data_IF_410650702304
#
_entry.id   IF_410650702304
#
_cell.length_a   1.000
_cell.length_b   1.000
_cell.length_c   1.000
_cell.angle_alpha   90.00
_cell.angle_beta   90.00
_cell.angle_gamma   90.00
#
_symmetry.space_group_name_H-M   'P 1'
#
loop_
_entity.id
_entity.type
_entity.pdbx_description
1 polymer ?
#
# COMPACT_ATOMS: atom_id res chain seq x y z
N UNK A 1 51.11 25.57 -16.37
CA UNK A 1 51.00 26.75 -17.71
C UNK A 1 49.43 26.36 -17.62
N UNK A 2 48.66 27.60 -17.27
CA UNK A 2 48.13 29.12 -17.36
C UNK A 2 46.21 28.34 -17.82
N UNK A 3 45.30 28.76 -17.58
CA UNK A 3 44.69 29.75 -16.62
C UNK A 3 43.24 29.14 -17.01
N UNK A 4 42.61 29.23 -15.29
CA UNK A 4 41.67 30.63 -14.71
C UNK A 4 40.57 30.82 -15.83
N UNK A 5 39.28 30.70 -15.24
CA UNK A 5 38.33 31.96 -15.38
C UNK A 5 37.29 31.39 -14.37
N UNK A 6 37.04 31.46 -13.46
CA UNK A 6 36.32 32.51 -12.81
C UNK A 6 35.43 33.03 -13.00
N UNK A 7 33.78 32.64 -12.80
CA UNK A 7 32.79 33.15 -12.97
C UNK A 7 31.98 33.13 -11.77
N UNK A 8 31.84 34.53 -11.00
CA UNK A 8 30.93 35.14 -9.85
C UNK A 8 29.64 35.51 -10.71
N UNK A 9 28.62 34.82 -10.20
CA UNK A 9 27.27 35.92 -10.89
C UNK A 9 26.68 35.85 -9.27
N UNK A 10 26.54 36.70 -8.50
CA UNK A 10 26.00 37.05 -7.95
C UNK A 10 24.15 37.60 -8.44
N UNK A 11 23.34 37.34 -7.64
CA UNK A 11 22.21 37.92 -7.72
C UNK A 11 21.03 37.06 -7.16
N UNK A 12 20.55 37.51 -6.25
CA UNK A 12 19.22 37.62 -6.02
C UNK A 12 18.52 36.65 -5.26
N UNK A 13 18.63 37.07 -3.81
CA UNK A 13 17.85 36.61 -2.42
C UNK A 13 16.23 37.35 -2.97
N UNK A 14 15.91 36.74 -3.19
CA UNK A 14 14.27 36.61 -3.46
C UNK A 14 13.36 36.12 -2.09
N UNK A 15 13.48 36.61 -0.92
CA UNK A 15 12.42 36.48 -0.32
C UNK A 15 10.71 36.39 -0.94
N UNK A 16 10.33 35.03 -0.41
CA UNK A 16 8.53 35.40 -0.85
C UNK A 16 7.99 34.80 0.60
N UNK A 17 7.18 35.77 1.10
CA UNK A 17 6.86 35.53 2.19
C UNK A 17 5.98 34.04 2.26
N UNK A 18 5.83 33.52 3.26
CA UNK A 18 4.93 32.05 3.82
C UNK A 18 3.29 32.39 3.81
N UNK A 19 3.02 32.09 2.56
CA UNK A 19 1.80 31.34 2.81
C UNK A 19 1.28 30.60 3.33
N UNK A 20 0.85 30.40 4.33
CA UNK A 20 0.24 29.71 5.51
C UNK A 20 -1.66 29.03 4.99
N UNK A 21 -1.73 27.88 4.65
CA UNK A 21 -3.23 28.00 4.29
C UNK A 21 -3.53 27.04 2.99
N UNK A 22 -4.15 25.82 3.30
CA UNK A 22 -4.78 24.72 2.28
C UNK A 22 -4.22 23.77 1.51
N UNK A 23 -4.17 22.63 2.30
CA UNK A 23 -4.20 21.65 1.31
C UNK A 23 -5.13 21.80 0.09
N UNK A 24 -4.39 22.04 -0.91
CA UNK A 24 -4.94 22.43 -2.48
C UNK A 24 -4.25 21.48 -3.82
N UNK A 25 -4.62 20.25 -3.20
CA UNK A 25 -4.16 19.39 -4.11
C UNK A 25 -3.96 20.09 -5.83
N UNK A 26 -3.43 20.15 -6.68
CA UNK A 26 -3.17 20.78 -7.96
C UNK A 26 -4.37 20.16 -8.84
N UNK A 27 -5.85 20.44 -9.51
CA UNK A 27 -5.88 19.85 -10.22
C UNK A 27 -5.03 19.36 -11.46
N UNK A 28 -4.89 18.35 -12.14
CA UNK A 28 -4.34 17.46 -12.84
C UNK A 28 -3.67 17.00 -12.88
N UNK A 29 -3.96 15.47 -12.41
CA UNK A 29 -3.44 14.51 -12.17
C UNK A 29 -4.49 13.45 -12.19
N UNK A 30 -4.86 12.57 -13.33
CA UNK A 30 -5.34 11.38 -13.50
C UNK A 30 -4.97 10.84 -12.14
N UNK A 31 -4.89 10.77 -10.97
CA UNK A 31 -4.65 10.20 -9.12
C UNK A 31 -5.58 9.09 -9.35
N UNK A 32 -4.83 7.94 -9.24
CA UNK A 32 -5.48 6.94 -8.67
C UNK A 32 -5.88 6.98 -7.55
N UNK A 33 -7.17 7.04 -7.37
CA UNK A 33 -7.24 7.27 -5.68
C UNK A 33 -6.70 6.58 -4.48
N UNK A 34 -6.33 7.66 -3.36
CA UNK A 34 -5.17 6.60 -2.48
C UNK A 34 -5.79 5.26 -1.92
N UNK A 35 -5.05 4.27 -1.52
CA UNK A 35 -5.19 3.45 -0.87
C UNK A 35 -6.20 3.62 0.36
N UNK A 36 -6.23 4.43 1.22
CA UNK A 36 -7.08 5.05 2.04
C UNK A 36 -8.37 5.16 1.90
N UNK A 37 -8.33 6.29 0.78
CA UNK A 37 -9.83 6.42 0.18
C UNK A 37 -10.53 4.96 -0.53
N UNK A 38 -9.99 4.44 -1.02
CA UNK A 38 -10.36 3.45 -1.71
C UNK A 38 -10.81 2.62 -0.59
N UNK A 39 -10.06 2.19 0.98
CA UNK A 39 -10.55 1.54 1.57
C UNK A 39 -11.56 1.81 2.24
N UNK A 40 -12.03 2.97 2.51
CA UNK A 40 -13.23 3.72 2.78
C UNK A 40 -14.63 3.82 2.18
N UNK A 41 -14.18 3.77 0.44
CA UNK A 41 -15.25 3.10 -0.43
C UNK A 41 -15.51 2.17 -0.19
N UNK A 42 -14.82 1.23 -0.03
CA UNK A 42 -15.08 -0.11 -0.44
C UNK A 42 -15.89 -0.56 1.33
N UNK A 43 -15.26 0.14 2.26
CA UNK A 43 -16.15 -0.25 3.30
C UNK A 43 -17.60 -0.05 3.82
N UNK A 44 -17.52 1.30 3.08
CA UNK A 44 -19.17 2.04 2.45
C UNK A 44 -19.77 1.09 2.13
N UNK A 45 -19.63 0.44 0.89
CA UNK A 45 -20.41 -0.78 0.31
C UNK A 45 -21.10 -1.20 1.59
N UNK A 46 -22.55 -1.28 1.03
CA UNK A 46 -23.65 -2.54 1.97
C UNK A 46 -24.10 -3.70 1.50
N UNK A 47 -23.29 -4.34 0.18
CA UNK A 47 -23.72 -5.52 -0.41
C UNK A 47 -22.20 -6.03 0.24
N UNK A 48 -22.62 -6.85 1.47
CA UNK A 48 -21.33 -7.99 1.86
C UNK A 48 -20.13 -8.50 1.14
N UNK A 49 -21.19 -9.60 0.11
CA UNK A 49 -19.99 -10.07 -1.05
C UNK A 49 -19.33 -8.91 -1.32
N UNK A 50 -20.16 -7.93 -2.07
CA UNK A 50 -19.05 -6.60 -2.97
C UNK A 50 -18.56 -6.19 -2.10
N UNK A 51 -18.34 -5.63 -0.86
CA UNK A 51 -17.62 -5.49 0.06
C UNK A 51 -16.37 -6.02 0.29
N UNK A 52 -16.36 -7.12 0.64
CA UNK A 52 -15.39 -8.10 0.74
C UNK A 52 -14.90 -8.47 -0.69
N UNK A 53 -15.31 -8.40 -2.05
CA UNK A 53 -14.46 -8.65 -3.08
C UNK A 53 -13.69 -7.01 -3.10
N UNK A 54 -14.30 -5.79 -3.21
CA UNK A 54 -13.68 -4.52 -3.03
C UNK A 54 -12.74 -4.58 -1.89
N UNK A 55 -12.61 -4.98 -0.90
CA UNK A 55 -11.49 -5.24 0.11
C UNK A 55 -10.45 -5.95 0.01
N UNK A 56 -10.54 -7.33 -0.91
CA UNK A 56 -9.54 -8.02 -1.43
C UNK A 56 -8.99 -7.59 -2.51
N UNK A 57 -9.59 -6.41 -3.25
CA UNK A 57 -8.66 -6.23 -4.50
C UNK A 57 -7.89 -4.87 -3.59
N UNK A 58 -8.48 -4.22 -2.84
CA UNK A 58 -7.82 -2.69 -2.57
C UNK A 58 -6.64 -3.51 -1.48
N UNK A 59 -6.57 -4.59 -0.86
CA UNK A 59 -5.39 -5.25 -0.04
C UNK A 59 -4.54 -6.27 -0.85
N UNK A 60 -5.05 -6.41 -1.94
CA UNK A 60 -3.72 -6.67 -3.39
C UNK A 60 -2.87 -5.93 -3.39
N UNK A 61 -3.55 -4.66 -3.85
CA UNK A 61 -3.20 -3.31 -4.39
C UNK A 61 -2.31 -2.84 -3.62
N UNK A 62 -2.50 -2.76 -2.37
CA UNK A 62 -1.68 -2.55 -1.29
C UNK A 62 -0.62 -3.19 -0.92
N UNK A 63 -0.87 -4.21 -1.17
CA UNK A 63 0.45 -5.27 -0.98
C UNK A 63 1.23 -5.11 -2.03
N UNK A 64 1.18 -4.73 -3.30
CA UNK A 64 2.03 -4.04 -4.37
C UNK A 64 2.66 -3.18 -4.30
N UNK A 65 1.94 -2.34 -3.43
CA UNK A 65 2.77 -0.86 -2.95
C UNK A 65 3.15 -1.04 -1.56
N UNK A 66 3.38 -2.20 -1.02
CA UNK A 66 4.00 -2.48 0.25
C UNK A 66 3.11 -1.78 1.39
N UNK A 67 2.30 -1.64 1.40
CA UNK A 67 1.39 -1.15 2.62
C UNK A 67 1.22 -2.18 2.98
N UNK A 68 1.87 -2.82 4.10
CA UNK A 68 1.12 -3.66 4.88
C UNK A 68 0.07 -3.35 5.72
N UNK A 69 -0.39 -1.79 6.33
CA UNK A 69 -1.39 -1.65 7.12
C UNK A 69 -2.35 -1.36 6.61
N UNK A 70 -2.82 -1.24 5.43
CA UNK A 70 -3.91 -0.99 4.69
C UNK A 70 -4.11 -2.55 4.53
N UNK A 71 -3.17 -3.18 3.85
CA UNK A 71 -3.26 -4.63 3.86
C UNK A 71 -3.96 -5.49 5.00
N UNK A 72 -3.35 -5.17 6.38
CA UNK A 72 -4.04 -5.55 7.19
C UNK A 72 -5.53 -5.41 7.72
N UNK A 73 -5.70 -3.84 7.43
CA UNK A 73 -7.07 -3.35 7.79
C UNK A 73 -8.11 -3.64 6.22
N UNK A 74 -7.71 -4.36 5.55
CA UNK A 74 -8.69 -4.84 4.58
C UNK A 74 -8.97 -6.23 4.67
N UNK A 75 -8.32 -7.08 4.89
CA UNK A 75 -8.29 -8.29 5.81
C UNK A 75 -9.33 -8.40 6.88
N UNK A 76 -8.74 -7.32 8.03
CA UNK A 76 -9.99 -7.74 8.86
C UNK A 76 -11.40 -7.43 8.95
N UNK A 77 -11.47 -6.54 7.79
CA UNK A 77 -12.73 -5.94 7.07
C UNK A 77 -13.85 -6.81 6.90
N UNK A 78 -13.12 -7.71 6.26
CA UNK A 78 -13.73 -8.68 5.15
C UNK A 78 -14.53 -9.66 6.12
N UNK A 79 -15.44 -10.10 6.04
CA UNK A 79 -16.55 -10.83 6.96
C UNK A 79 -16.54 -12.49 6.21
N UNK A 80 -16.28 -12.81 5.22
CA UNK A 80 -16.39 -14.05 4.56
C UNK A 80 -15.00 -14.44 5.09
N UNK A 81 -14.90 -15.23 5.77
CA UNK A 81 -13.87 -16.10 6.04
C UNK A 81 -12.54 -16.60 5.59
N UNK A 82 -13.55 -17.78 4.30
CA UNK A 82 -12.71 -17.75 3.09
C UNK A 82 -12.51 -16.79 2.21
N UNK A 83 -13.02 -15.52 1.67
CA UNK A 83 -12.71 -15.04 1.05
C UNK A 83 -11.07 -13.28 1.85
N UNK A 84 -11.67 -13.73 3.43
CA UNK A 84 -10.40 -13.35 4.05
C UNK A 84 -8.85 -14.25 3.97
N UNK A 85 -8.88 -15.33 4.42
CA UNK A 85 -7.85 -16.29 4.13
C UNK A 85 -7.57 -16.21 2.71
N UNK A 86 -8.14 -16.31 1.98
CA UNK A 86 -7.83 -15.78 0.05
C UNK A 86 -6.76 -14.38 0.14
N UNK A 87 -7.86 -13.32 1.07
CA UNK A 87 -6.92 -12.53 0.42
C UNK A 87 -5.63 -11.63 1.47
N UNK A 88 -5.70 -12.58 2.45
CA UNK A 88 -4.67 -12.82 3.24
C UNK A 88 -3.20 -13.56 2.28
N UNK A 89 -3.65 -14.81 1.68
CA UNK A 89 -2.65 -15.72 1.57
C UNK A 89 -2.05 -14.94 0.07
N UNK A 90 -2.66 -14.51 -0.95
CA UNK A 90 -2.13 -13.61 -1.79
C UNK A 90 -1.73 -12.20 -1.21
N UNK A 91 -1.93 -11.25 -0.52
CA UNK A 91 -0.95 -10.80 -0.13
C UNK A 91 -0.20 -10.68 0.50
N UNK A 92 -0.17 -12.03 1.12
CA UNK A 92 1.48 -11.98 1.86
C UNK A 92 2.67 -12.72 0.87
N UNK A 93 1.96 -13.21 -0.03
CA UNK A 93 2.87 -13.66 -1.04
C UNK A 93 2.98 -12.63 -1.94
N UNK A 94 2.41 -11.53 -2.67
CA UNK A 94 2.97 -9.96 -2.59
C UNK A 94 4.02 -9.59 -1.73
N UNK A 95 3.61 -9.63 -0.76
CA UNK A 95 4.43 -8.39 0.39
C UNK A 95 5.89 -9.47 0.23
N UNK A 96 5.66 -10.98 0.48
CA UNK A 96 7.15 -11.14 0.29
C UNK A 96 7.90 -10.94 -0.75
N UNK A 97 7.61 -11.00 -2.30
CA UNK A 97 8.04 -10.84 -3.69
C UNK A 97 8.30 -8.92 -3.46
N UNK A 98 7.91 -8.52 -2.72
CA UNK A 98 7.90 -6.85 -2.63
C UNK A 98 9.29 -6.81 -1.20
N UNK A 99 9.79 -8.03 -0.88
CA UNK A 99 11.12 -7.68 -0.01
C UNK A 99 10.30 -7.35 1.54
N UNK A 100 9.10 -7.40 1.74
CA UNK A 100 8.31 -7.45 2.92
C UNK A 100 7.72 -9.10 3.89
N UNK A 101 9.18 -9.64 3.94
CA UNK A 101 9.63 -10.66 4.40
C UNK A 101 8.33 -10.82 5.96
N UNK A 102 8.92 -9.67 6.61
CA UNK A 102 8.43 -9.50 8.05
C UNK A 102 6.69 -9.33 7.88
N UNK A 103 6.44 -8.64 7.42
CA UNK A 103 5.08 -7.73 7.40
C UNK A 103 4.07 -8.79 6.19
N UNK A 104 5.32 -9.46 5.40
CA UNK A 104 4.39 -10.92 5.18
C UNK A 104 4.24 -12.39 5.79
N UNK A 105 4.91 -12.52 6.76
CA UNK A 105 4.34 -13.61 7.72
C UNK A 105 3.68 -13.12 8.46
N UNK A 106 3.45 -11.76 9.33
CA UNK A 106 2.33 -11.35 9.81
C UNK A 106 1.31 -11.36 9.32
N UNK A 107 0.75 -10.89 8.18
CA UNK A 107 -0.63 -11.47 7.12
C UNK A 107 -0.57 -12.34 6.55
N UNK A 108 0.18 -13.59 6.53
CA UNK A 108 -0.03 -15.06 6.58
C UNK A 108 -0.18 -15.56 7.75
N UNK A 109 -0.62 -15.23 9.23
CA UNK A 109 -1.08 -15.53 10.37
C UNK A 109 -1.91 -15.53 10.21
N UNK A 110 -2.34 -14.62 9.87
CA UNK A 110 -3.93 -13.62 9.89
C UNK A 110 -4.88 -14.83 9.00
N UNK A 111 -4.35 -16.11 8.37
CA UNK A 111 -5.10 -16.97 7.52
C UNK A 111 -5.39 -18.16 8.61
N UNK A 112 -6.50 -18.22 8.83
CA UNK A 112 -7.59 -19.10 9.75
C UNK A 112 -7.27 -20.42 9.16
N UNK A 113 -7.08 -20.75 7.93
CA UNK A 113 -7.45 -22.21 7.39
C UNK A 113 -6.05 -22.86 7.53
N UNK A 114 -5.45 -23.85 8.68
CA UNK A 114 -4.05 -24.00 8.25
C UNK A 114 -3.24 -24.43 7.59
N UNK A 115 -3.88 -25.43 6.74
CA UNK A 115 -3.06 -25.68 5.37
C UNK A 115 -2.70 -24.48 4.66
N UNK A 116 -3.46 -23.48 4.26
CA UNK A 116 -3.16 -22.45 3.19
C UNK A 116 -2.10 -21.70 4.46
N UNK A 117 -2.14 -21.58 5.49
CA UNK A 117 -1.22 -20.82 5.96
C UNK A 117 -0.33 -21.25 6.52
N UNK A 118 0.09 -22.43 6.82
CA UNK A 118 1.36 -23.45 6.54
C UNK A 118 1.91 -23.37 4.41
N UNK A 119 1.02 -23.44 4.12
CA UNK A 119 1.34 -23.05 2.11
C UNK A 119 1.88 -21.32 2.08
N UNK A 120 1.22 -20.16 2.46
CA UNK A 120 1.98 -19.23 2.89
C UNK A 120 3.00 -18.96 3.09
N UNK A 121 3.21 -19.40 4.33
CA UNK A 121 4.70 -19.64 4.89
C UNK A 121 5.68 -20.65 4.38
N UNK A 122 5.21 -21.55 3.68
CA UNK A 122 6.43 -22.01 2.79
C UNK A 122 6.89 -21.38 1.51
N UNK A 123 5.93 -20.66 1.46
CA UNK A 123 6.34 -19.78 -0.13
C UNK A 123 7.19 -18.44 0.46
N UNK A 124 6.43 -18.06 2.12
CA UNK A 124 7.37 -16.87 1.86
C UNK A 124 8.73 -17.32 2.60
N UNK A 125 9.11 -18.11 2.87
CA UNK A 125 10.36 -18.81 3.35
C UNK A 125 11.38 -18.92 1.91
N UNK A 126 10.42 -19.39 1.17
CA UNK A 126 11.50 -19.87 -0.33
C UNK A 126 11.66 -18.57 -1.06
N UNK A 127 10.93 -17.24 -0.90
CA UNK A 127 11.02 -16.33 -1.66
C UNK A 127 10.68 -16.88 -2.65
N UNK A 128 9.67 -17.51 -3.05
CA UNK A 128 8.60 -17.63 -4.22
C UNK A 128 7.51 -16.61 -3.99
#
# INVERSE_FOLDING_TARGET
MKYYLRWIILGALLILPACKGGDSDPPGMSGKASLSSRYEAAKAITNTAQRDQSLSVVAGDAAREGDATVVKKCIQSITASAAKDDAAFTSAVVLAKAEKGQEATEVARMITNTAQRDEALAKIAKGD
#
